data_IF_632073914124
#
_entry.id   IF_632073914124
#
_cell.length_a   1.000
_cell.length_b   1.000
_cell.length_c   1.000
_cell.angle_alpha   90.00
_cell.angle_beta   90.00
_cell.angle_gamma   90.00
#
_symmetry.space_group_name_H-M   'P 1'
#
loop_
_entity.id
_entity.type
_entity.pdbx_description
1 polymer ?
#
# COMPACT_ATOMS: atom_id res chain seq x y z
N UNK A 1 -22.28 -9.87 -7.66
CA UNK A 1 -20.88 -9.56 -8.35
C UNK A 1 -20.80 -8.31 -7.81
N UNK A 2 -18.93 -7.96 -7.26
CA UNK A 2 -18.59 -6.50 -7.27
C UNK A 2 -17.35 -5.76 -7.77
N UNK A 3 -17.42 -4.74 -8.39
CA UNK A 3 -16.60 -4.31 -9.01
C UNK A 3 -14.92 -4.13 -7.66
N UNK A 4 -14.57 -4.24 -7.78
CA UNK A 4 -12.51 -4.63 -6.79
C UNK A 4 -11.80 -4.06 -7.52
N UNK A 5 -11.18 -2.60 -7.11
CA UNK A 5 -9.90 -1.96 -7.47
C UNK A 5 -8.48 -2.57 -6.73
N UNK A 6 -7.73 -3.55 -7.16
CA UNK A 6 -6.41 -3.52 -6.16
C UNK A 6 -5.55 -2.67 -7.05
N UNK A 7 -5.16 -1.38 -5.75
CA UNK A 7 -4.64 -0.54 -5.99
C UNK A 7 -3.11 -0.42 -5.44
N UNK A 8 -2.17 -0.77 -5.93
CA UNK A 8 -0.82 -0.98 -5.73
C UNK A 8 0.24 0.16 -4.91
N UNK A 9 0.96 -0.33 -4.33
CA UNK A 9 1.92 0.81 -3.85
C UNK A 9 3.21 0.68 -4.84
N UNK A 10 4.50 1.88 -4.29
CA UNK A 10 5.30 1.74 -5.07
C UNK A 10 5.91 0.71 -5.53
N UNK A 11 6.15 0.17 -6.64
CA UNK A 11 6.88 -0.69 -7.61
C UNK A 11 8.61 -0.44 -7.52
N UNK A 12 9.39 -1.32 -7.22
CA UNK A 12 10.61 -0.83 -6.89
C UNK A 12 11.34 -1.05 -5.95
N UNK A 13 11.18 -1.39 -4.72
CA UNK A 13 11.86 -1.86 -3.38
C UNK A 13 12.66 -3.27 -3.87
N UNK A 14 13.11 -3.24 -4.89
CA UNK A 14 14.28 -4.47 -5.64
C UNK A 14 13.66 -5.20 -6.11
N UNK A 15 14.50 -6.56 -6.83
CA UNK A 15 13.15 -7.35 -7.41
C UNK A 15 12.38 -7.81 -6.88
N UNK A 16 12.39 -7.86 -5.28
CA UNK A 16 11.35 -8.57 -4.16
C UNK A 16 9.79 -8.23 -4.56
N UNK A 17 9.21 -7.69 -5.68
CA UNK A 17 8.48 -7.60 -5.83
C UNK A 17 7.91 -7.68 -7.77
N UNK A 18 7.18 -8.32 -8.19
CA UNK A 18 7.07 -8.60 -9.51
C UNK A 18 6.63 -6.84 -9.62
N UNK A 19 6.90 -6.49 -11.52
CA UNK A 19 7.02 -5.12 -11.59
C UNK A 19 5.15 -5.29 -12.29
N UNK A 20 4.77 -6.91 -12.88
CA UNK A 20 3.69 -7.03 -13.08
C UNK A 20 2.52 -6.64 -11.83
N UNK A 21 1.75 -5.62 -12.24
CA UNK A 21 0.75 -5.16 -10.77
C UNK A 21 -0.38 -6.32 -10.95
N UNK A 22 -0.88 -7.07 -11.81
CA UNK A 22 -1.27 -8.29 -11.80
C UNK A 22 -0.99 -9.05 -10.53
N UNK A 23 0.37 -9.38 -10.50
CA UNK A 23 1.25 -10.40 -9.56
C UNK A 23 1.45 -9.94 -8.00
N UNK A 24 1.26 -8.33 -8.37
CA UNK A 24 1.91 -7.24 -6.59
C UNK A 24 0.91 -8.16 -5.68
N UNK A 25 -0.15 -7.75 -5.44
CA UNK A 25 -1.28 -8.58 -5.15
C UNK A 25 -1.19 -9.97 -5.05
N UNK A 26 -0.29 -10.71 -4.08
CA UNK A 26 -0.21 -12.16 -4.55
C UNK A 26 -1.10 -13.48 -4.71
N UNK A 27 -1.77 -13.71 -6.10
CA UNK A 27 -3.21 -14.13 -6.11
C UNK A 27 -4.10 -13.74 -5.97
N UNK A 28 -4.25 -12.60 -5.69
CA UNK A 28 -5.24 -12.44 -4.65
C UNK A 28 -6.34 -11.53 -5.62
N UNK A 29 -5.81 -11.14 -6.73
CA UNK A 29 -6.74 -10.60 -7.75
C UNK A 29 -7.75 -12.27 -8.71
N UNK A 30 -7.14 -13.35 -8.53
CA UNK A 30 -7.37 -14.73 -8.71
C UNK A 30 -8.39 -15.42 -7.57
N UNK A 31 -7.73 -15.47 -6.55
CA UNK A 31 -8.67 -15.78 -5.45
C UNK A 31 -10.26 -14.92 -5.00
N UNK A 32 -10.42 -13.45 -5.40
CA UNK A 32 -11.68 -12.64 -5.37
C UNK A 32 -11.85 -12.82 -6.86
N UNK A 33 -11.95 -13.10 -7.96
CA UNK A 33 -12.40 -13.73 -9.42
C UNK A 33 -13.02 -14.97 -9.45
N UNK A 34 -12.49 -15.82 -8.80
CA UNK A 34 -12.87 -17.27 -8.96
C UNK A 34 -14.44 -17.35 -7.57
N UNK A 35 -14.00 -15.71 -6.79
CA UNK A 35 -15.07 -15.93 -5.82
C UNK A 35 -16.33 -15.13 -6.54
N UNK A 36 -16.40 -14.71 -7.50
CA UNK A 36 -17.56 -14.00 -8.83
C UNK A 36 -17.19 -12.55 -8.61
N UNK A 37 -15.90 -12.38 -8.42
CA UNK A 37 -16.08 -10.44 -8.34
C UNK A 37 -15.16 -10.34 -9.48
N UNK A 38 -15.80 -8.66 -10.35
CA UNK A 38 -14.97 -8.13 -11.12
C UNK A 38 -13.72 -7.65 -10.35
N UNK A 39 -12.74 -7.91 -11.03
CA UNK A 39 -11.36 -7.64 -10.22
C UNK A 39 -10.39 -7.13 -10.96
N UNK A 40 -10.16 -5.47 -11.08
CA UNK A 40 -9.18 -5.01 -11.56
C UNK A 40 -7.86 -4.49 -10.84
N UNK A 41 -6.28 -4.56 -11.53
CA UNK A 41 -5.37 -4.27 -10.86
C UNK A 41 -4.85 -3.47 -12.02
N UNK A 42 -5.41 -1.92 -11.69
CA UNK A 42 -4.67 -0.60 -12.36
C UNK A 42 -3.11 -0.63 -12.47
N UNK A 43 -2.48 -0.58 -13.48
CA UNK A 43 -1.14 -0.04 -13.51
C UNK A 43 -1.20 1.40 -13.98
N UNK A 44 -0.06 1.94 -12.50
CA UNK A 44 0.54 3.11 -12.43
C UNK A 44 1.91 3.33 -12.10
N UNK A 45 2.79 4.52 -12.74
CA UNK A 45 3.83 5.12 -12.38
C UNK A 45 4.05 4.23 -11.34
N UNK A 46 5.40 3.14 -11.10
CA UNK A 46 6.18 2.47 -10.13
C UNK A 46 6.50 3.60 -9.37
N UNK A 47 6.88 4.38 -9.36
CA UNK A 47 8.19 5.60 -8.52
C UNK A 47 7.73 7.18 -9.00
N UNK A 48 6.51 7.04 -9.78
CA UNK A 48 5.82 8.58 -10.44
C UNK A 48 5.36 9.31 -8.62
N UNK A 49 4.78 10.85 -9.23
CA UNK A 49 4.66 11.38 -7.80
C UNK A 49 3.71 10.61 -7.70
N UNK A 50 2.64 11.45 -6.59
CA UNK A 50 1.29 10.93 -5.99
C UNK A 50 0.13 11.49 -7.02
N UNK A 51 0.70 12.95 -7.94
CA UNK A 51 -0.45 13.67 -8.57
C UNK A 51 -0.43 12.79 -9.60
N UNK A 52 0.45 12.40 -10.43
CA UNK A 52 0.79 12.00 -11.76
C UNK A 52 0.18 10.04 -11.30
N UNK A 53 0.83 9.56 -10.46
CA UNK A 53 -0.06 8.38 -9.76
C UNK A 53 -1.44 7.95 -10.07
N UNK A 54 -2.21 9.14 -9.21
CA UNK A 54 -3.63 9.36 -9.35
C UNK A 54 -4.05 9.84 -10.34
N UNK A 55 -3.59 10.11 -11.30
CA UNK A 55 -4.39 10.34 -12.33
C UNK A 55 -4.33 9.36 -13.14
N UNK A 56 -3.12 8.69 -13.62
CA UNK A 56 -3.44 7.52 -13.92
C UNK A 56 -4.63 6.35 -13.81
N UNK A 57 -4.57 6.16 -12.15
CA UNK A 57 -5.26 5.53 -11.52
C UNK A 57 -6.99 5.87 -12.02
N UNK A 58 -7.28 7.03 -12.04
CA UNK A 58 -8.48 7.73 -12.26
C UNK A 58 -9.06 7.55 -13.97
N UNK A 59 -7.64 7.44 -14.57
CA UNK A 59 -7.76 7.40 -16.18
C UNK A 59 -8.18 5.79 -16.60
N UNK A 60 -7.29 5.23 -15.04
CA UNK A 60 -7.41 3.69 -15.45
C UNK A 60 -8.91 3.00 -15.28
N UNK A 61 -9.33 3.66 -14.21
CA UNK A 61 -10.76 2.93 -13.54
C UNK A 61 -12.16 3.38 -14.56
N UNK A 62 -11.60 4.80 -14.95
CA UNK A 62 -12.90 5.24 -15.76
C UNK A 62 -13.24 4.72 -16.88
N UNK A 63 -11.62 4.23 -17.47
CA UNK A 63 -12.03 2.88 -19.06
C UNK A 63 -12.05 1.98 -18.68
N UNK A 64 -11.64 1.32 -17.33
CA UNK A 64 -12.46 -0.36 -17.62
C UNK A 64 -14.16 -0.47 -16.85
N UNK A 65 -14.07 0.57 -16.15
CA UNK A 65 -15.53 0.65 -15.85
C UNK A 65 -16.48 2.02 -15.72
N UNK A 66 -16.80 2.52 -17.09
CA UNK A 66 -17.55 3.48 -16.84
C UNK A 66 -18.59 3.99 -16.35
N UNK A 67 -18.84 5.45 -15.98
CA UNK A 67 -20.17 5.56 -15.58
C UNK A 67 -21.20 5.15 -15.53
N UNK A 68 -21.87 4.12 -14.82
CA UNK A 68 -23.06 3.55 -14.80
C UNK A 68 -23.77 3.77 -13.17
N UNK A 69 -23.26 4.24 -12.85
CA UNK A 69 -23.61 4.08 -11.58
C UNK A 69 -23.52 3.12 -10.41
N UNK A 70 -23.05 2.24 -10.96
CA UNK A 70 -22.67 1.17 -9.95
C UNK A 70 -21.18 1.01 -9.42
N UNK A 71 -21.55 0.61 -8.26
CA UNK A 71 -20.34 0.82 -6.89
C UNK A 71 -18.97 0.24 -7.07
N UNK A 72 -17.64 0.94 -6.84
CA UNK A 72 -16.79 0.30 -6.89
C UNK A 72 -15.94 0.57 -5.35
N UNK A 73 -15.60 -0.64 -5.48
CA UNK A 73 -14.72 -0.88 -3.77
C UNK A 73 -13.09 -0.92 -4.00
N UNK A 74 -12.05 -0.12 -3.42
CA UNK A 74 -10.90 0.28 -3.53
C UNK A 74 -10.36 -0.61 -2.37
N UNK A 75 -9.02 -1.11 -2.66
CA UNK A 75 -8.20 -1.85 -1.93
C UNK A 75 -6.88 -1.59 -2.10
N UNK A 76 -6.14 -0.93 -1.16
CA UNK A 76 -4.82 -0.10 -1.64
C UNK A 76 -3.74 -0.74 -0.51
N UNK A 77 -2.87 -0.78 -0.50
CA UNK A 77 -1.62 -0.97 -0.31
C UNK A 77 -0.70 0.27 -0.09
N UNK A 78 -0.20 0.34 0.93
CA UNK A 78 1.02 1.28 0.51
C UNK A 78 0.68 2.84 0.22
N UNK A 79 1.64 3.12 -0.77
CA UNK A 79 1.02 4.22 -1.41
C UNK A 79 0.02 4.50 -2.14
N UNK A 80 -0.41 3.07 -2.52
CA UNK A 80 -2.21 3.27 -3.70
C UNK A 80 -2.94 3.41 -2.48
N UNK A 81 -2.65 3.73 -1.35
CA UNK A 81 -4.18 4.17 -0.38
C UNK A 81 -4.08 5.67 -0.67
N UNK A 82 -2.49 5.87 -0.92
CA UNK A 82 -2.46 7.80 -0.96
C UNK A 82 -3.44 8.34 -2.43
N UNK A 83 -2.95 7.05 -3.40
CA UNK A 83 -3.00 7.85 -4.72
C UNK A 83 -4.70 7.41 -4.71
N UNK A 84 -5.41 6.39 -4.19
CA UNK A 84 -7.09 5.91 -3.78
C UNK A 84 -7.94 7.39 -3.09
N UNK A 85 -7.04 7.72 -1.96
CA UNK A 85 -7.20 9.30 -0.98
C UNK A 85 -6.99 10.27 -2.07
N UNK A 86 -6.41 10.40 -2.62
CA UNK A 86 -6.21 11.94 -3.89
C UNK A 86 -7.26 11.56 -4.92
N UNK A 87 -7.19 10.43 -5.36
CA UNK A 87 -8.25 10.76 -6.52
C UNK A 87 -9.21 10.83 -6.19
N UNK A 88 -10.37 9.93 -4.66
CA UNK A 88 -11.44 10.28 -4.30
C UNK A 88 -11.44 12.15 -4.02
N UNK A 89 -10.79 12.73 -4.15
CA UNK A 89 -10.75 13.82 -3.55
C UNK A 89 -10.71 15.01 -4.63
N UNK A 90 -10.06 14.48 -5.82
CA UNK A 90 -10.20 15.02 -7.21
C UNK A 90 -11.09 14.62 -8.33
N UNK A 91 -11.58 13.62 -8.18
CA UNK A 91 -12.34 13.00 -9.07
C UNK A 91 -13.87 12.64 -8.94
N UNK A 92 -14.44 13.62 -8.70
CA UNK A 92 -15.90 13.65 -7.72
C UNK A 92 -16.58 12.13 -8.44
N UNK A 93 -16.49 12.07 -9.81
CA UNK A 93 -17.33 11.57 -10.43
C UNK A 93 -16.86 9.71 -10.48
N UNK A 94 -15.89 9.67 -9.63
CA UNK A 94 -15.17 8.39 -9.13
C UNK A 94 -15.81 8.48 -7.94
N UNK A 95 -15.53 9.26 -7.23
CA UNK A 95 -16.04 9.16 -5.72
C UNK A 95 -17.90 8.71 -5.28
N UNK A 96 -18.45 9.29 -6.11
CA UNK A 96 -20.09 9.10 -6.30
C UNK A 96 -20.14 7.66 -6.20
N UNK A 97 -19.30 6.83 -6.84
CA UNK A 97 -18.95 5.00 -7.21
C UNK A 97 -19.12 4.69 -5.83
N UNK A 98 -17.77 5.52 -4.51
CA UNK A 98 -16.99 4.61 -4.07
C UNK A 98 -17.89 4.63 -2.77
N UNK A 99 -18.23 3.46 -2.06
CA UNK A 99 -18.76 3.29 -1.09
C UNK A 99 -17.76 3.04 0.01
N UNK A 100 -16.46 2.80 0.02
CA UNK A 100 -15.96 1.98 0.54
C UNK A 100 -14.19 2.07 -0.04
N UNK A 101 -12.95 2.46 0.90
CA UNK A 101 -11.76 2.21 1.03
C UNK A 101 -10.61 1.36 2.37
N UNK A 102 -10.79 -0.28 1.71
CA UNK A 102 -9.41 -0.56 2.62
C UNK A 102 -7.98 -0.27 2.21
N UNK A 103 -7.58 0.38 3.03
CA UNK A 103 -5.99 0.69 3.37
C UNK A 103 -5.14 -0.64 3.73
N UNK A 104 -4.23 -0.94 3.50
CA UNK A 104 -2.99 -2.14 4.11
C UNK A 104 -1.71 -1.31 3.77
N UNK A 105 -1.19 -1.05 5.42
CA UNK A 105 0.44 -0.46 5.50
C UNK A 105 0.51 1.12 4.63
N UNK A 106 -0.67 1.51 4.87
CA UNK A 106 -0.89 2.87 4.13
C UNK A 106 -0.48 3.61 4.83
N UNK A 107 0.95 4.95 4.46
CA UNK A 107 1.62 6.09 5.27
C UNK A 107 0.53 7.46 5.00
N UNK A 108 -0.35 7.17 5.77
CA UNK A 108 -1.09 8.46 6.19
C UNK A 108 -0.45 9.64 6.30
N UNK A 109 -0.11 9.66 7.51
CA UNK A 109 1.22 10.73 7.76
C UNK A 109 3.08 10.36 7.35
N UNK A 110 2.64 9.48 6.23
CA UNK A 110 4.43 9.58 5.93
C UNK A 110 5.37 8.40 6.48
N UNK A 111 6.60 7.98 5.87
CA UNK A 111 7.25 7.39 6.70
C UNK A 111 8.64 7.95 6.67
N UNK A 112 9.14 7.28 8.34
CA UNK A 112 10.49 8.07 8.51
C UNK A 112 11.23 7.71 7.48
N UNK A 113 11.40 6.66 7.42
CA UNK A 113 11.91 5.92 6.01
C UNK A 113 12.46 6.87 4.85
N UNK A 114 11.52 7.47 4.52
CA UNK A 114 11.28 8.72 3.24
C UNK A 114 11.63 9.97 3.67
N UNK A 115 11.92 10.05 4.84
CA UNK A 115 12.73 11.19 5.50
C UNK A 115 14.13 11.13 5.38
N UNK A 116 14.65 10.02 5.61
CA UNK A 116 16.04 9.01 5.76
C UNK A 116 17.04 9.04 4.46
N UNK A 117 15.89 8.59 3.74
CA UNK A 117 16.37 8.60 2.18
C UNK A 117 16.64 10.16 1.27
N UNK A 118 15.73 10.71 1.83
CA UNK A 118 16.22 12.39 1.11
C UNK A 118 17.29 13.25 2.05
N UNK A 119 17.71 12.63 3.28
CA UNK A 119 18.94 13.65 3.76
C UNK A 119 20.65 12.97 2.89
N UNK A 120 20.27 14.03 2.04
CA UNK A 120 22.59 13.67 1.22
C UNK A 120 23.41 14.42 2.68
N UNK A 121 24.22 13.27 2.44
CA UNK A 121 25.23 13.51 3.26
C UNK A 121 26.25 12.73 3.07
N UNK A 122 27.62 12.86 2.84
CA UNK A 122 28.96 11.85 2.55
C UNK A 122 29.66 12.88 3.30
N UNK A 123 30.70 12.02 4.36
CA UNK A 123 31.75 12.02 4.71
C UNK A 123 32.62 10.66 5.20
N UNK A 124 32.69 9.64 4.36
CA UNK A 124 33.58 8.21 4.76
C UNK A 124 32.95 7.29 4.31
N UNK A 125 33.00 5.93 4.26
CA UNK A 125 32.87 4.67 3.10
C UNK A 125 31.16 4.83 3.74
N UNK A 126 30.07 4.41 2.47
CA UNK A 126 29.08 4.79 2.37
C UNK A 126 28.54 3.52 3.44
N UNK A 127 27.71 3.86 4.25
CA UNK A 127 27.01 3.36 5.50
C UNK A 127 26.02 2.31 4.84
N UNK A 128 25.23 1.60 5.30
CA UNK A 128 23.92 1.12 4.83
C UNK A 128 22.91 1.74 4.49
N UNK A 129 22.85 3.11 5.44
CA UNK A 129 22.08 4.12 5.16
C UNK A 129 22.18 5.10 3.83
N UNK A 130 23.54 5.18 3.16
CA UNK A 130 24.00 5.74 2.02
C UNK A 130 23.63 4.82 0.55
N UNK A 131 24.07 3.67 1.12
CA UNK A 131 23.59 2.66 0.12
C UNK A 131 22.27 1.89 -0.11
N UNK A 132 21.58 2.31 0.89
CA UNK A 132 19.49 2.57 0.44
C UNK A 132 19.53 3.27 -0.25
N UNK A 133 19.98 4.93 0.22
CA UNK A 133 19.88 6.03 -0.33
C UNK A 133 20.04 6.26 -1.91
N UNK A 134 21.03 5.84 -2.17
CA UNK A 134 21.83 5.43 -3.60
C UNK A 134 20.92 4.57 -4.40
N UNK A 135 20.77 3.62 -3.66
CA UNK A 135 19.33 2.84 -4.19
C UNK A 135 18.12 3.90 -4.65
N UNK A 136 17.59 4.13 -3.91
CA UNK A 136 16.19 4.44 -3.48
C UNK A 136 16.35 6.38 -4.67
N UNK A 137 17.70 6.63 -4.66
CA UNK A 137 17.87 7.99 -5.47
C UNK A 137 16.56 7.99 -6.64
N UNK A 138 16.53 6.73 -7.49
CA UNK A 138 16.00 7.29 -8.61
C UNK A 138 14.44 7.35 -8.64
N UNK A 139 13.86 7.35 -6.67
CA UNK A 139 12.47 7.21 -6.19
C UNK A 139 12.15 8.42 -5.49
N UNK A 140 13.01 9.37 -6.20
CA UNK A 140 13.10 11.01 -5.09
C UNK A 140 11.73 11.21 -5.23
N UNK A 141 11.16 11.45 -6.58
CA UNK A 141 9.88 11.86 -6.47
C UNK A 141 8.46 11.57 -5.67
N UNK A 142 8.56 9.86 -5.66
CA UNK A 142 7.55 9.34 -4.62
C UNK A 142 7.64 9.09 -3.24
N UNK A 143 9.09 9.83 -2.77
CA UNK A 143 9.68 9.75 -1.69
C UNK A 143 9.07 10.75 -0.78
N UNK A 144 9.32 12.04 -1.90
CA UNK A 144 8.94 13.12 -1.01
C UNK A 144 7.72 13.32 -0.42
N UNK A 145 6.47 12.67 -1.68
CA UNK A 145 4.95 12.56 -1.18
C UNK A 145 5.11 11.75 -0.03
N UNK A 146 5.72 10.56 0.47
CA UNK A 146 5.98 9.71 1.38
C UNK A 146 6.64 10.14 2.51
N UNK A 147 6.69 11.51 3.39
CA UNK A 147 7.79 12.49 4.05
C UNK A 147 6.64 12.45 4.98
N UNK A 148 7.28 12.55 6.64
CA UNK A 148 6.44 12.45 7.66
C UNK A 148 5.82 13.75 7.88
N UNK A 149 4.52 13.83 7.76
CA UNK A 149 3.57 15.20 7.58
C UNK A 149 3.06 15.10 9.08
N UNK A 150 2.62 16.29 10.01
CA UNK A 150 1.82 16.22 10.95
C UNK A 150 0.33 16.32 10.92
N UNK A 151 -0.13 16.51 9.55
CA UNK A 151 -1.56 16.44 8.96
C UNK A 151 -2.21 16.08 7.86
N UNK A 152 -3.03 15.12 7.82
CA UNK A 152 -3.70 14.16 7.07
C UNK A 152 -4.01 14.63 6.05
N UNK A 153 -3.11 14.26 4.99
CA UNK A 153 -3.68 14.88 3.39
C UNK A 153 -5.00 14.02 2.87
N UNK A 154 -6.18 15.14 2.63
CA UNK A 154 -7.37 14.60 1.94
C UNK A 154 -8.03 14.42 3.41
N UNK A 155 -8.63 15.58 3.10
CA UNK A 155 -9.87 15.15 4.57
C UNK A 155 -11.17 14.40 3.90
N UNK A 156 -12.22 13.82 4.52
CA UNK A 156 -13.37 13.14 4.21
C UNK A 156 -13.67 13.58 2.90
N UNK A 157 -14.52 12.51 2.23
CA UNK A 157 -14.94 12.86 0.95
C UNK A 157 -16.43 12.46 0.74
N UNK A 158 -17.46 12.68 0.55
CA UNK A 158 -18.55 12.17 0.13
C UNK A 158 -18.43 11.04 -1.23
N UNK A 159 -18.85 9.70 -0.88
CA UNK A 159 -18.47 8.73 -1.84
C UNK A 159 -19.83 8.39 -2.61
N UNK A 160 -20.75 6.81 -2.51
CA UNK A 160 -21.19 6.67 -3.27
C UNK A 160 -22.85 6.62 -2.25
N UNK A 161 -23.97 7.23 -3.30
CA UNK A 161 -25.33 7.80 -2.79
C UNK A 161 -24.97 9.20 -1.57
N UNK A 162 -24.16 9.61 -2.28
CA UNK A 162 -24.06 11.00 -1.38
C UNK A 162 -23.16 10.97 -0.01
N UNK A 163 -23.24 9.23 0.39
CA UNK A 163 -22.55 9.19 1.97
C UNK A 163 -21.17 9.29 2.30
N UNK A 164 -20.70 9.63 3.35
CA UNK A 164 -19.03 9.88 3.28
C UNK A 164 -18.31 8.54 2.82
N UNK A 165 -17.62 8.46 2.08
CA UNK A 165 -16.68 7.31 2.19
C UNK A 165 -16.31 6.27 3.06
N UNK A 166 -16.71 5.57 3.22
CA UNK A 166 -16.07 4.11 4.58
C UNK A 166 -14.73 3.84 4.56
N UNK A 167 -13.49 4.39 5.37
CA UNK A 167 -12.22 3.96 5.20
C UNK A 167 -12.21 3.07 6.56
N UNK A 168 -11.47 2.15 5.95
CA UNK A 168 -10.95 0.99 7.02
C UNK A 168 -9.38 0.82 6.57
N UNK A 169 -8.60 0.81 7.96
CA UNK A 169 -7.06 1.15 7.94
C UNK A 169 -6.93 -0.34 8.51
N UNK A 170 -5.59 -0.86 7.88
CA UNK A 170 -4.82 -1.65 8.41
C UNK A 170 -3.46 -1.54 8.52
N UNK A 171 -3.06 -2.10 10.04
CA UNK A 171 -1.51 -2.10 10.06
C UNK A 171 -0.53 -2.65 9.72
N UNK A 172 0.48 -2.84 10.03
CA UNK A 172 1.17 -4.15 9.50
C UNK A 172 2.36 -4.13 10.61
N UNK A 173 2.78 -5.29 11.88
CA UNK A 173 3.99 -5.20 12.06
C UNK A 173 4.36 -6.84 12.30
N UNK A 174 5.36 -6.92 11.86
CA UNK A 174 5.98 -8.17 11.81
C UNK A 174 6.31 -8.90 13.16
N UNK A 175 5.95 -9.38 13.59
CA UNK A 175 6.00 -10.57 14.97
C UNK A 175 6.92 -11.33 14.76
N UNK A 176 7.49 -12.04 15.98
CA UNK A 176 8.63 -13.23 16.12
C UNK A 176 8.21 -14.10 15.29
N UNK A 177 6.95 -14.47 14.59
CA UNK A 177 6.25 -15.59 14.02
C UNK A 177 6.74 -15.46 12.51
N UNK A 178 6.36 -14.32 11.99
CA UNK A 178 7.21 -13.82 10.75
C UNK A 178 8.76 -13.02 10.31
N UNK A 179 9.63 -13.27 10.58
CA UNK A 179 11.22 -13.14 10.71
C UNK A 179 11.04 -11.36 9.68
N UNK A 180 11.01 -10.58 9.78
CA UNK A 180 10.82 -9.51 8.99
C UNK A 180 12.12 -9.25 7.85
N UNK A 181 11.94 -9.50 6.73
CA UNK A 181 12.70 -9.53 5.14
C UNK A 181 14.14 -8.85 5.81
N UNK A 182 15.26 -8.82 5.45
CA UNK A 182 16.54 -8.21 5.59
C UNK A 182 16.48 -6.55 5.01
N UNK A 183 15.69 -6.73 4.05
CA UNK A 183 15.31 -5.15 3.81
C UNK A 183 14.59 -4.25 4.55
N UNK A 184 13.53 -4.97 4.53
CA UNK A 184 13.11 -4.23 5.52
C UNK A 184 13.24 -4.23 7.05
N UNK A 185 13.92 -5.01 7.94
CA UNK A 185 15.09 -4.67 9.13
C UNK A 185 16.26 -3.76 8.43
N UNK A 186 16.35 -3.42 7.44
CA UNK A 186 17.67 -1.91 6.99
C UNK A 186 16.69 -1.28 7.28
N UNK A 187 15.54 -1.03 6.22
CA UNK A 187 14.70 0.25 6.34
C UNK A 187 14.25 0.52 7.58
N UNK A 188 13.91 -0.27 8.44
CA UNK A 188 13.47 0.14 9.73
C UNK A 188 14.65 1.03 10.38
N UNK A 189 15.74 0.19 10.46
CA UNK A 189 17.27 0.92 11.04
C UNK A 189 17.26 2.12 10.45
N UNK A 190 17.60 2.29 8.98
CA UNK A 190 17.65 3.67 8.69
C UNK A 190 16.51 4.66 8.59
N UNK A 191 15.30 4.28 8.87
CA UNK A 191 14.11 5.08 9.48
C UNK A 191 14.26 5.21 11.21
N UNK A 192 15.36 4.74 11.82
CA UNK A 192 15.29 5.34 13.32
C UNK A 192 14.00 4.80 13.78
N UNK A 193 13.02 3.88 13.67
CA UNK A 193 11.92 2.82 14.05
C UNK A 193 11.82 2.58 15.70
N UNK A 194 13.65 2.40 16.17
CA UNK A 194 13.96 1.59 17.23
C UNK A 194 13.13 0.75 17.93
N UNK A 195 11.91 0.81 18.61
CA UNK A 195 11.33 0.01 19.72
C UNK A 195 9.82 0.57 19.08
N UNK A 196 9.45 1.44 18.19
CA UNK A 196 8.23 1.52 17.88
C UNK A 196 7.92 0.33 16.56
N UNK A 197 6.29 0.54 16.77
CA UNK A 197 6.18 -0.90 16.19
C UNK A 197 5.83 -0.08 14.56
N UNK A 198 6.15 -1.27 13.77
CA UNK A 198 6.50 -1.01 12.49
C UNK A 198 6.27 -1.88 11.06
N UNK A 199 6.04 -2.11 9.91
CA UNK A 199 6.26 -3.18 9.43
C UNK A 199 7.37 -2.89 8.32
N UNK A 200 8.33 -2.26 8.60
CA UNK A 200 9.96 -2.27 8.12
C UNK A 200 10.05 -0.67 7.28
N UNK A 201 8.63 -0.34 7.14
CA UNK A 201 8.59 1.15 6.26
C UNK A 201 7.46 2.16 7.08
N UNK A 202 6.39 1.77 7.51
CA UNK A 202 5.08 2.26 8.25
C UNK A 202 5.12 2.10 9.31
N UNK A 203 4.95 3.25 10.41
CA UNK A 203 4.49 2.64 11.87
C UNK A 203 2.91 2.53 11.66
N UNK A 204 2.58 1.65 12.78
CA UNK A 204 1.30 1.23 13.01
C UNK A 204 0.16 2.73 13.50
N UNK A 205 0.55 3.70 14.21
CA UNK A 205 -0.03 5.16 14.12
C UNK A 205 -0.04 5.21 12.54
N UNK A 206 1.50 5.77 11.79
CA UNK A 206 1.21 6.46 10.43
C UNK A 206 0.12 5.55 9.43
N UNK A 207 -0.25 4.15 9.91
CA UNK A 207 -1.20 3.24 9.24
C UNK A 207 -2.48 3.86 9.29
N UNK A 208 -2.87 4.69 9.99
CA UNK A 208 -4.36 4.83 11.02
C UNK A 208 -4.57 6.26 9.75
N UNK A 209 -5.66 6.79 10.05
CA UNK A 209 -6.24 7.96 8.99
C UNK A 209 -6.00 9.19 10.21
N UNK A 210 -6.07 8.83 11.26
CA UNK A 210 -5.76 9.83 12.97
C UNK A 210 -4.16 9.76 13.25
N UNK A 211 -3.38 9.17 13.17
CA UNK A 211 -1.94 9.27 13.12
C UNK A 211 -2.39 8.14 15.03
N UNK A 212 -3.12 7.00 15.12
CA UNK A 212 -3.31 6.19 16.02
C UNK A 212 -3.24 4.73 15.68
N UNK A 213 -2.24 4.31 16.32
CA UNK A 213 -3.02 2.55 15.92
C UNK A 213 -4.05 2.14 16.84
N UNK A 214 -4.45 2.71 17.71
CA UNK A 214 -5.65 2.03 17.93
C UNK A 214 -7.24 2.43 17.58
N UNK A 215 -6.80 3.52 16.05
CA UNK A 215 -8.25 3.28 15.41
C UNK A 215 -7.71 2.55 13.69
N UNK A 216 -7.04 1.78 13.95
CA UNK A 216 -6.87 0.34 12.93
C UNK A 216 -7.70 -0.47 13.46
N UNK A 217 -8.54 -1.16 11.56
CA UNK A 217 -9.55 -2.28 12.14
C UNK A 217 -8.70 -2.95 12.56
N UNK A 218 -7.40 -3.62 12.15
CA UNK A 218 -6.64 -4.30 12.62
C UNK A 218 -5.37 -4.54 12.43
N UNK A 219 -4.59 -5.74 12.67
CA UNK A 219 -3.44 -5.32 12.74
C UNK A 219 -2.65 -6.39 12.15
N UNK A 220 -2.22 -7.04 10.54
CA UNK A 220 -1.70 -7.99 10.65
C UNK A 220 0.13 -8.30 10.55
N UNK A 221 0.11 -9.30 11.14
CA UNK A 221 1.46 -9.84 11.81
C UNK A 221 2.78 -10.04 10.76
N UNK A 222 2.92 -9.51 10.19
CA UNK A 222 3.84 -9.50 9.15
C UNK A 222 4.77 -8.39 8.69
N UNK A 223 5.58 -8.12 7.62
CA UNK A 223 6.20 -6.89 7.33
C UNK A 223 5.47 -6.29 6.15
N UNK A 224 6.10 -5.07 5.61
CA UNK A 224 5.35 -4.42 4.38
C UNK A 224 5.73 -5.39 2.85
N UNK A 225 5.93 -6.38 2.90
CA UNK A 225 6.26 -7.30 1.63
C UNK A 225 4.80 -8.44 2.25
N UNK A 226 5.20 -9.30 3.26
CA UNK A 226 4.66 -10.20 3.86
C UNK A 226 2.85 -9.57 3.76
N UNK A 227 2.64 -7.82 3.95
CA UNK A 227 1.55 -8.08 3.89
C UNK A 227 0.60 -8.30 2.43
N UNK A 228 1.41 -8.50 1.19
CA UNK A 228 0.62 -8.38 -0.04
C UNK A 228 1.32 -9.98 -0.57
N UNK A 229 1.91 -11.02 0.50
CA UNK A 229 1.88 -11.99 -0.16
C UNK A 229 3.11 -12.64 -0.17
N UNK A 230 4.50 -11.80 -0.02
CA UNK A 230 5.73 -12.06 -0.62
C UNK A 230 6.72 -11.71 0.72
N UNK A 231 7.41 -13.40 1.57
CA UNK A 231 7.98 -13.49 2.43
C UNK A 231 8.84 -12.64 2.96
N UNK A 232 9.40 -12.50 2.37
CA UNK A 232 11.28 -12.19 2.71
C UNK A 232 12.18 -11.07 1.78
N UNK A 233 11.94 -11.16 1.01
CA UNK A 233 13.07 -10.37 -0.44
C UNK A 233 14.11 -11.45 -0.89
N UNK A 234 14.18 -12.79 -0.26
CA UNK A 234 15.14 -13.68 -1.06
C UNK A 234 14.46 -14.42 -1.89
N UNK A 235 15.68 -14.38 -2.96
CA UNK A 235 15.20 -14.85 -3.90
C UNK A 235 14.40 -15.89 -4.47
N UNK A 236 14.84 -16.98 -3.63
CA UNK A 236 14.27 -18.21 -3.67
C UNK A 236 13.13 -18.95 -3.02
N UNK A 237 12.78 -17.75 -1.78
CA UNK A 237 11.11 -17.76 -1.32
C UNK A 237 10.83 -16.64 -2.03
N UNK A 238 11.43 -16.38 -2.65
CA UNK A 238 10.21 -15.07 -3.70
C UNK A 238 9.44 -16.13 -4.83
N UNK A 239 10.47 -16.98 -5.28
CA UNK A 239 10.16 -18.26 -6.51
C UNK A 239 9.23 -19.29 -5.85
N UNK A 240 9.15 -19.24 -4.98
CA UNK A 240 7.99 -20.54 -4.35
C UNK A 240 6.92 -19.96 -3.72
N UNK A 241 6.90 -18.80 -3.58
CA UNK A 241 5.61 -17.98 -2.99
C UNK A 241 4.95 -17.05 -4.13
N UNK A 242 5.50 -17.25 -5.17
CA UNK A 242 5.30 -16.68 -6.67
C UNK A 242 4.31 -18.04 -7.11
N UNK A 243 4.47 -19.63 -6.79
CA UNK A 243 3.96 -20.55 -6.85
C UNK A 243 2.62 -21.02 -6.03
N UNK A 244 2.79 -20.41 -4.79
CA UNK A 244 1.91 -21.00 -3.37
C UNK A 244 2.47 -19.48 -2.55
N UNK A 245 1.47 -18.74 -2.54
CA UNK A 245 1.71 -17.65 -1.38
C UNK A 245 1.11 -18.42 -0.30
N UNK A 246 1.76 -17.82 1.11
CA UNK A 246 1.72 -17.94 2.51
C UNK A 246 -0.25 -18.00 2.79
N UNK A 247 -0.60 -19.63 3.11
CA UNK A 247 -2.02 -19.74 3.83
C UNK A 247 -2.22 -18.69 4.06
N UNK A 248 -1.71 -18.13 5.14
CA UNK A 248 -2.37 -16.92 5.89
C UNK A 248 -2.56 -15.34 5.21
N UNK A 249 -1.94 -15.26 3.99
CA UNK A 249 -2.12 -14.34 3.35
C UNK A 249 -3.00 -14.59 2.07
N UNK A 250 -3.54 -15.80 2.05
CA UNK A 250 -4.95 -15.30 1.24
C UNK A 250 -5.89 -15.47 2.31
N UNK A 251 -5.91 -16.11 3.42
CA UNK A 251 -7.17 -16.04 4.06
C UNK A 251 -6.78 -14.35 4.90
N UNK A 252 -5.82 -13.81 4.98
CA UNK A 252 -6.25 -12.99 5.59
C UNK A 252 -7.03 -11.74 4.39
N UNK A 253 -7.11 -11.99 3.09
CA UNK A 253 -7.47 -11.76 2.07
C UNK A 253 -9.05 -11.78 1.77
N UNK A 254 -9.37 -12.68 2.16
CA UNK A 254 -10.67 -13.57 2.07
C UNK A 254 -11.43 -12.98 3.04
N UNK A 255 -10.88 -12.91 4.46
CA UNK A 255 -11.69 -12.16 5.45
C UNK A 255 -12.02 -10.88 5.42
N UNK A 256 -10.94 -10.12 4.27
CA UNK A 256 -11.86 -8.48 4.00
C UNK A 256 -12.74 -8.45 3.06
N UNK A 257 -13.09 -10.00 2.10
CA UNK A 257 -13.93 -9.23 1.76
C UNK A 257 -15.25 -8.98 2.27
N UNK A 258 -15.87 -9.71 3.19
CA UNK A 258 -17.05 -9.41 4.26
C UNK A 258 -17.31 -7.77 4.64
N UNK A 259 -15.86 -7.33 5.17
CA UNK A 259 -15.84 -5.87 5.48
C UNK A 259 -15.44 -4.95 3.88
N UNK A 260 -14.88 -5.46 2.93
CA UNK A 260 -14.82 -4.72 1.69
C UNK A 260 -16.29 -4.09 0.91
N UNK A 261 -16.77 -5.15 1.17
CA UNK A 261 -18.41 -5.15 0.44
C UNK A 261 -19.91 -4.39 0.99
N UNK A 262 -19.02 -4.19 2.18
CA UNK A 262 -20.08 -2.93 3.18
C UNK A 262 -20.91 -2.22 2.54
#
# INVERSE_FOLDING_TARGET
MARIVLAHGILGFGHLFPMDPGLYFNRIATEYTERGHDVFCPSVQPVGSLQERTKQLAVAVLQRWPDDGQPIYLLAHSMGGLDCRRMLAVYPDIARRVPRLITIATPHFGSPVANAALKKGFLGFPTPAELLTAYLADYAGALADLTRRSVLQNGPVNGFKGQPVDYVCIGCNAAATYPRSPVFVATAFVGGFGKVPNDGVVSLDSSSRTNKQADLFAVWPVDHGGAIGWPSGLPFEAAEAAASPPADHLARYVALLGPLLK
#
